data_IF_217517979299
#
_entry.id   IF_217517979299
#
_cell.length_a   1.000
_cell.length_b   1.000
_cell.length_c   1.000
_cell.angle_alpha   90.00
_cell.angle_beta   90.00
_cell.angle_gamma   90.00
#
_symmetry.space_group_name_H-M   'P 1'
#
loop_
_entity.id
_entity.type
_entity.pdbx_description
1 polymer ?
#
# COMPACT_ATOMS: atom_id res chain seq x y z
N UNK A 1 -30.09 -16.48 -5.61
CA UNK A 1 -29.71 -15.17 -4.52
C UNK A 1 -28.68 -15.97 -3.94
N UNK A 2 -27.80 -14.63 -3.33
CA UNK A 2 -26.56 -14.96 -2.67
C UNK A 2 -27.30 -15.12 -1.44
N UNK A 3 -26.27 -16.33 -0.55
CA UNK A 3 -26.65 -16.59 0.44
C UNK A 3 -26.23 -15.76 1.62
N UNK A 4 -26.67 -15.06 2.69
CA UNK A 4 -26.43 -14.54 3.65
C UNK A 4 -25.74 -15.44 4.83
N UNK A 5 -24.23 -14.93 4.92
CA UNK A 5 -23.95 -15.18 6.35
C UNK A 5 -23.76 -14.32 7.61
N UNK A 6 -23.98 -14.86 8.69
CA UNK A 6 -23.39 -13.67 9.52
C UNK A 6 -22.29 -13.92 10.06
N UNK A 7 -21.01 -13.08 11.10
CA UNK A 7 -20.16 -13.12 11.15
C UNK A 7 -20.02 -12.37 12.57
N UNK A 8 -19.26 -12.34 13.26
CA UNK A 8 -19.12 -11.35 14.37
C UNK A 8 -17.39 -11.02 14.21
N UNK A 9 -17.16 -10.07 14.89
CA UNK A 9 -15.64 -9.37 15.64
C UNK A 9 -16.19 -8.88 16.65
N UNK A 10 -14.46 -9.09 17.60
CA UNK A 10 -13.96 -8.31 18.83
C UNK A 10 -13.10 -7.74 18.55
N UNK A 11 -13.37 -6.57 18.77
CA UNK A 11 -12.68 -5.36 19.08
C UNK A 11 -12.80 -4.63 20.47
N UNK A 12 -11.49 -3.79 20.37
CA UNK A 12 -11.05 -3.01 21.68
C UNK A 12 -12.42 -1.41 21.52
N UNK A 13 -12.60 -1.66 22.40
CA UNK A 13 -13.70 -0.42 22.61
C UNK A 13 -13.33 1.12 21.89
N UNK A 14 -12.42 1.30 22.15
CA UNK A 14 -11.87 2.57 21.51
C UNK A 14 -11.75 2.36 20.09
N UNK A 15 -10.87 1.41 19.80
CA UNK A 15 -11.06 1.31 18.26
C UNK A 15 -12.38 1.26 17.31
N UNK A 16 -13.16 0.47 18.06
CA UNK A 16 -14.99 0.54 17.39
C UNK A 16 -15.59 1.95 17.11
N UNK A 17 -15.03 2.43 18.48
CA UNK A 17 -15.62 4.08 18.43
C UNK A 17 -15.29 4.69 17.56
N UNK A 18 -13.95 4.53 17.04
CA UNK A 18 -13.34 5.10 15.88
C UNK A 18 -14.12 4.86 14.49
N UNK A 19 -14.22 3.47 14.40
CA UNK A 19 -14.75 2.98 13.02
C UNK A 19 -16.22 3.52 13.00
N UNK A 20 -16.62 3.77 14.26
CA UNK A 20 -18.33 3.72 14.09
C UNK A 20 -18.39 5.62 13.67
N UNK A 21 -17.67 6.12 13.97
CA UNK A 21 -17.50 7.78 13.96
C UNK A 21 -16.80 7.62 12.32
N UNK A 22 -15.79 6.93 12.45
CA UNK A 22 -15.25 7.09 10.58
C UNK A 22 -16.73 6.86 9.97
N UNK A 23 -16.97 5.69 9.79
CA UNK A 23 -18.07 4.79 8.76
C UNK A 23 -19.30 6.19 8.84
N UNK A 24 -19.49 6.92 10.14
CA UNK A 24 -20.67 8.02 9.90
C UNK A 24 -20.70 9.27 9.37
N UNK A 25 -19.69 9.34 9.40
CA UNK A 25 -19.00 10.75 8.53
C UNK A 25 -18.82 10.16 7.24
N UNK A 26 -18.47 9.04 6.50
CA UNK A 26 -18.35 8.59 5.16
C UNK A 26 -20.25 8.47 4.81
N UNK A 27 -21.05 8.72 5.77
CA UNK A 27 -22.31 8.42 4.96
C UNK A 27 -22.57 6.71 5.19
N UNK A 28 -22.20 6.15 5.77
CA UNK A 28 -22.81 4.46 6.00
C UNK A 28 -24.23 4.76 7.22
N UNK A 29 -25.12 3.93 6.81
CA UNK A 29 -26.08 3.99 7.30
C UNK A 29 -25.93 2.43 8.71
N UNK A 30 -25.09 1.78 8.51
CA UNK A 30 -24.81 0.66 9.70
C UNK A 30 -23.18 0.37 9.03
N UNK A 31 -22.78 -0.66 10.16
CA UNK A 31 -21.54 -1.00 10.25
C UNK A 31 -21.41 -2.24 9.42
N UNK A 32 -22.46 -3.02 9.09
CA UNK A 32 -22.90 -4.53 7.64
C UNK A 32 -22.33 -3.85 6.26
N UNK A 33 -22.96 -2.72 6.08
CA UNK A 33 -22.67 -2.02 4.71
C UNK A 33 -21.04 -1.27 4.79
N UNK A 34 -20.75 -0.66 5.84
CA UNK A 34 -19.27 0.09 5.72
C UNK A 34 -18.44 -1.12 5.52
N UNK A 35 -18.38 -2.54 6.18
CA UNK A 35 -17.65 -3.33 6.30
C UNK A 35 -17.92 -4.51 4.99
N UNK A 36 -18.67 -4.76 4.26
CA UNK A 36 -19.15 -5.15 3.31
C UNK A 36 -18.09 -4.13 2.17
N UNK A 37 -18.58 -3.01 1.84
CA UNK A 37 -17.72 -2.11 0.98
C UNK A 37 -16.26 -2.48 1.35
N UNK A 38 -15.37 -2.46 2.67
CA UNK A 38 -13.84 -2.57 3.09
C UNK A 38 -13.88 -4.05 2.57
N UNK A 39 -14.54 -5.14 2.56
CA UNK A 39 -14.07 -6.33 2.02
C UNK A 39 -14.13 -6.32 0.58
N UNK A 40 -15.14 -5.61 -0.03
CA UNK A 40 -14.83 -5.57 -1.68
C UNK A 40 -13.94 -4.91 -2.00
N UNK A 41 -13.42 -3.78 -1.73
CA UNK A 41 -12.25 -2.96 -2.24
C UNK A 41 -10.65 -3.88 -1.81
N UNK A 42 -10.61 -4.74 -0.61
CA UNK A 42 -9.75 -5.33 -0.14
C UNK A 42 -9.49 -6.26 -1.71
N UNK A 43 -10.19 -7.09 -1.65
CA UNK A 43 -10.53 -8.07 -2.83
C UNK A 43 -10.60 -7.83 -3.96
N UNK A 44 -10.59 -6.25 -4.36
CA UNK A 44 -10.41 -5.64 -5.76
C UNK A 44 -8.69 -5.62 -5.63
N UNK A 45 -8.33 -4.76 -4.72
CA UNK A 45 -6.66 -4.18 -4.24
C UNK A 45 -6.15 -5.69 -4.65
N UNK A 46 -6.76 -7.12 -4.04
CA UNK A 46 -6.10 -7.83 -4.12
C UNK A 46 -6.18 -8.43 -5.73
N UNK A 47 -7.12 -9.02 -6.12
CA UNK A 47 -7.40 -9.42 -7.57
C UNK A 47 -6.06 -8.04 -8.89
N UNK A 48 -6.35 -6.73 -8.43
CA UNK A 48 -5.47 -6.02 -9.53
C UNK A 48 -3.97 -6.00 -9.04
N UNK A 49 -3.30 -6.41 -8.05
CA UNK A 49 -2.12 -6.91 -7.32
C UNK A 49 -1.77 -8.35 -8.21
N UNK A 50 -2.44 -9.32 -8.45
CA UNK A 50 -2.21 -10.67 -9.33
C UNK A 50 -2.25 -10.48 -10.67
N UNK A 51 -2.84 -9.42 -11.08
CA UNK A 51 -2.75 -9.43 -12.49
C UNK A 51 -1.42 -9.05 -13.44
N UNK A 52 -1.51 -9.76 -14.99
CA UNK A 52 -0.57 -8.91 -15.95
C UNK A 52 -0.38 -7.80 -16.05
N UNK A 53 -1.49 -7.30 -16.04
CA UNK A 53 -1.53 -6.05 -16.78
C UNK A 53 0.08 -5.00 -16.33
N UNK A 54 0.14 -4.34 -17.48
CA UNK A 54 1.38 -3.36 -16.73
C UNK A 54 0.89 -1.54 -15.90
N UNK A 55 1.11 -2.04 -15.26
CA UNK A 55 0.74 -0.32 -14.08
C UNK A 55 1.89 0.18 -13.63
N UNK A 56 1.86 1.34 -13.18
CA UNK A 56 3.12 2.04 -12.45
C UNK A 56 2.00 2.11 -11.11
N UNK A 57 3.70 1.90 -10.30
CA UNK A 57 3.57 1.90 -8.90
C UNK A 57 4.33 2.84 -8.43
N UNK A 58 3.35 3.75 -7.29
CA UNK A 58 4.31 4.49 -6.35
C UNK A 58 4.55 4.08 -4.81
N UNK A 59 5.44 3.83 -5.07
CA UNK A 59 6.05 3.20 -3.35
C UNK A 59 6.53 4.37 -2.74
N UNK A 60 5.95 4.75 -1.61
CA UNK A 60 6.42 5.44 -0.54
C UNK A 60 7.01 5.20 0.91
N UNK A 61 8.07 5.10 1.00
CA UNK A 61 8.94 4.76 2.05
C UNK A 61 9.48 5.81 3.32
N UNK A 62 9.16 5.97 4.59
CA UNK A 62 9.53 6.12 5.57
C UNK A 62 10.55 5.78 6.49
N UNK A 63 11.60 6.34 6.37
CA UNK A 63 12.86 5.72 7.15
C UNK A 63 13.62 6.90 8.08
N UNK A 64 14.54 6.19 8.78
CA UNK A 64 15.53 6.94 9.94
C UNK A 64 16.64 6.94 8.97
N UNK A 65 17.46 7.63 8.55
CA UNK A 65 18.32 7.77 7.31
C UNK A 65 19.67 7.18 7.86
N UNK A 66 19.91 7.39 9.49
CA UNK A 66 20.69 7.40 10.25
C UNK A 66 20.91 5.56 10.43
N UNK A 67 19.29 4.38 10.62
CA UNK A 67 19.39 3.34 10.43
C UNK A 67 20.62 2.60 10.19
N UNK A 68 21.53 1.95 9.95
CA UNK A 68 22.84 1.35 9.46
C UNK A 68 22.29 0.43 8.08
N UNK A 69 23.22 0.89 7.37
CA UNK A 69 23.20 1.11 5.65
C UNK A 69 21.45 0.77 5.20
N UNK A 70 20.38 0.36 5.93
CA UNK A 70 19.31 1.04 5.05
C UNK A 70 19.57 1.67 3.86
N UNK A 71 19.85 3.26 3.73
CA UNK A 71 19.65 3.53 2.54
C UNK A 71 20.52 2.75 1.22
N UNK A 72 21.68 2.12 1.85
CA UNK A 72 21.89 1.37 0.56
C UNK A 72 21.37 0.35 0.52
N UNK A 73 20.66 -0.54 1.40
CA UNK A 73 19.92 -1.78 1.44
C UNK A 73 18.96 -1.58 0.18
N UNK A 74 17.97 -0.44 -0.01
CA UNK A 74 16.82 -0.19 -0.53
C UNK A 74 17.73 0.43 -1.80
N UNK A 75 18.24 1.01 -1.75
CA UNK A 75 19.04 1.03 -2.99
C UNK A 75 19.21 -0.49 -4.47
N UNK A 76 20.26 -1.13 -3.09
CA UNK A 76 20.52 -2.57 -3.91
C UNK A 76 19.39 -3.18 -4.47
N UNK A 77 18.37 -3.18 -3.44
CA UNK A 77 16.92 -4.26 -3.80
C UNK A 77 16.71 -3.53 -5.14
N UNK A 78 16.94 -1.94 -5.08
CA UNK A 78 16.19 -1.45 -6.61
C UNK A 78 17.00 -2.02 -7.75
N UNK A 79 18.35 -1.76 -7.20
CA UNK A 79 18.88 -2.34 -8.97
C UNK A 79 18.91 -3.66 -9.04
N UNK A 80 18.58 -4.94 -8.11
CA UNK A 80 18.35 -5.90 -8.65
C UNK A 80 16.69 -6.29 -8.85
N UNK A 81 15.86 -5.28 -8.69
CA UNK A 81 14.39 -5.37 -9.14
C UNK A 81 13.99 -5.88 -10.53
N UNK A 82 13.61 -7.17 -10.88
CA UNK A 82 13.29 -7.46 -11.87
C UNK A 82 11.87 -7.04 -13.09
N UNK A 83 11.80 -5.19 -12.41
CA UNK A 83 10.76 -4.29 -12.54
C UNK A 83 12.20 -3.18 -13.20
N UNK A 84 10.96 -1.89 -14.13
CA UNK A 84 11.42 -0.76 -14.00
C UNK A 84 11.74 0.06 -13.12
N UNK A 85 12.28 0.59 -12.51
CA UNK A 85 12.59 1.64 -11.76
C UNK A 85 12.87 2.91 -12.48
N UNK A 86 11.62 3.89 -12.85
CA UNK A 86 11.43 4.74 -13.04
C UNK A 86 12.63 6.06 -12.71
N UNK A 87 12.09 5.99 -11.72
CA UNK A 87 12.52 7.27 -10.57
C UNK A 87 12.79 7.06 -9.32
N UNK A 88 13.73 7.76 -8.42
CA UNK A 88 13.54 7.84 -7.18
C UNK A 88 13.35 8.85 -6.70
N UNK A 89 12.90 9.22 -5.84
CA UNK A 89 13.17 10.85 -5.18
C UNK A 89 13.16 10.92 -3.35
N UNK A 90 14.26 11.39 -3.00
CA UNK A 90 14.57 11.61 -1.46
C UNK A 90 13.97 13.10 -0.91
N UNK A 91 13.41 13.30 -0.03
CA UNK A 91 12.70 14.15 0.51
C UNK A 91 13.21 14.15 2.12
N UNK A 92 13.92 15.15 2.51
CA UNK A 92 14.42 15.06 4.56
C UNK A 92 12.66 15.91 4.67
N UNK A 93 12.58 14.88 5.59
CA UNK A 93 11.28 15.56 6.31
C UNK A 93 11.42 16.19 7.56
N UNK A 94 13.11 15.65 8.19
CA UNK A 94 13.21 16.18 9.46
C UNK A 94 14.93 15.96 9.28
N UNK A 95 15.85 15.94 10.65
CA UNK A 95 16.99 15.87 10.79
C UNK A 95 17.18 14.56 10.88
N UNK A 96 16.02 13.56 11.15
CA UNK A 96 16.47 11.95 10.66
C UNK A 96 15.65 11.51 9.58
N UNK A 97 14.63 11.59 9.61
CA UNK A 97 13.87 11.10 8.90
C UNK A 97 13.39 11.57 7.26
N UNK A 98 13.92 10.42 6.40
CA UNK A 98 13.67 10.48 5.09
C UNK A 98 12.54 9.76 4.58
N UNK A 99 11.96 10.60 3.47
CA UNK A 99 10.53 9.89 2.50
C UNK A 99 11.14 9.99 0.92
N UNK A 100 11.33 8.31 0.99
CA UNK A 100 12.16 7.92 -0.17
C UNK A 100 10.43 7.79 -1.29
N UNK A 101 10.38 8.35 -2.38
CA UNK A 101 8.98 8.10 -3.48
C UNK A 101 10.41 7.07 -4.49
N UNK A 102 9.28 6.14 -4.78
CA UNK A 102 10.30 5.13 -6.08
C UNK A 102 9.14 4.81 -7.03
N UNK A 103 9.37 5.38 -8.01
CA UNK A 103 8.00 5.02 -9.36
C UNK A 103 8.85 3.89 -10.12
N UNK A 104 7.83 2.73 -10.04
CA UNK A 104 8.27 1.54 -10.56
C UNK A 104 7.03 0.95 -11.58
N UNK A 105 7.40 0.90 -12.75
CA UNK A 105 6.54 0.18 -14.05
C UNK A 105 6.68 -1.52 -14.45
N UNK A 106 5.66 -2.15 -14.59
CA UNK A 106 5.57 -3.15 -14.92
C UNK A 106 4.56 -3.93 -14.72
N UNK A 107 4.57 -5.37 -15.15
CA UNK A 107 3.48 -6.28 -14.66
C UNK A 107 2.98 -6.05 -12.84
N UNK A 108 1.81 -5.93 -13.36
CA UNK A 108 1.09 -5.67 -11.82
C UNK A 108 1.23 -6.68 -10.51
N UNK A 109 1.44 -8.09 -10.78
CA UNK A 109 2.44 -8.85 -9.83
C UNK A 109 3.84 -8.51 -9.29
N UNK A 110 4.30 -8.44 -10.21
CA UNK A 110 5.85 -7.64 -9.77
C UNK A 110 5.85 -6.60 -9.42
N UNK A 111 5.20 -5.10 -9.73
CA UNK A 111 5.38 -4.32 -8.66
C UNK A 111 5.08 -4.44 -7.89
N UNK A 112 3.60 -5.33 -7.55
CA UNK A 112 3.42 -5.60 -6.11
C UNK A 112 3.95 -6.06 -5.06
N UNK A 113 4.94 -7.05 -5.56
CA UNK A 113 6.14 -8.39 -5.19
C UNK A 113 7.56 -7.22 -5.02
N UNK A 114 7.97 -6.32 -5.79
CA UNK A 114 8.72 -5.53 -5.21
C UNK A 114 8.60 -4.27 -4.13
N UNK A 115 7.84 -3.58 -4.24
CA UNK A 115 7.33 -2.63 -3.77
C UNK A 115 6.81 -3.13 -2.10
N UNK A 116 6.36 -4.12 -1.84
CA UNK A 116 6.18 -5.16 -0.75
C UNK A 116 7.48 -5.41 0.09
N UNK A 117 8.37 -5.90 -0.62
CA UNK A 117 9.97 -6.02 0.02
C UNK A 117 10.22 -5.13 0.41
N UNK A 118 9.92 -4.29 -0.62
CA UNK A 118 10.88 -2.88 0.16
C UNK A 118 10.15 -2.41 1.14
N UNK A 119 8.82 -1.95 1.01
CA UNK A 119 7.85 -1.72 2.16
C UNK A 119 8.42 -2.75 3.73
N UNK A 120 8.09 -3.55 3.15
CA UNK A 120 8.79 -4.88 4.49
C UNK A 120 10.08 -4.68 4.98
N UNK A 121 11.17 -4.22 4.50
CA UNK A 121 12.35 -3.90 4.84
C UNK A 121 12.74 -3.60 6.05
N UNK A 122 13.30 -4.12 7.05
CA UNK A 122 13.50 -3.79 8.67
C UNK A 122 14.42 -2.73 8.25
N UNK A 123 13.28 -1.53 9.14
CA UNK A 123 14.02 0.04 9.54
C UNK A 123 13.44 0.74 8.90
N UNK A 124 12.28 0.12 7.85
CA UNK A 124 11.14 0.92 7.26
C UNK A 124 10.18 1.53 8.16
N UNK A 125 9.73 2.33 8.53
CA UNK A 125 8.83 2.92 10.04
C UNK A 125 7.50 2.66 9.08
N UNK A 126 7.20 3.23 7.92
CA UNK A 126 5.69 3.54 7.40
C UNK A 126 6.31 3.15 5.73
N UNK A 127 5.50 2.67 4.79
CA UNK A 127 5.46 2.28 3.70
C UNK A 127 4.35 2.61 2.91
N UNK A 128 3.46 2.60 1.64
CA UNK A 128 2.49 2.98 1.21
C UNK A 128 2.60 2.36 -0.31
N UNK A 129 1.99 2.22 -1.12
CA UNK A 129 1.31 1.76 -2.09
C UNK A 129 0.79 2.30 -2.92
N UNK A 130 0.77 2.99 -4.09
CA UNK A 130 -0.67 3.37 -4.72
C UNK A 130 -0.49 2.85 -6.48
N UNK A 131 -1.31 2.58 -6.71
CA UNK A 131 -0.87 2.10 -8.35
C UNK A 131 -2.17 2.85 -9.08
N UNK A 132 -1.62 2.82 -10.24
CA UNK A 132 -2.26 3.25 -11.27
C UNK A 132 -2.01 2.96 -12.72
N UNK A 133 -3.06 2.87 -14.03
CA UNK A 133 -2.89 2.17 -15.30
C UNK A 133 -1.67 2.78 -15.73
N UNK A 134 -1.13 1.81 -16.55
CA UNK A 134 0.60 2.67 -16.99
C UNK A 134 -0.19 3.10 -18.67
N UNK A 135 -1.31 2.49 -19.23
CA UNK A 135 -1.63 2.82 -20.22
C UNK A 135 -3.04 3.46 -20.46
N UNK A 136 -2.90 4.87 -21.24
CA UNK A 136 -4.11 5.64 -21.08
C UNK A 136 -5.25 5.39 -22.28
N UNK A 137 -6.14 4.88 -22.22
CA UNK A 137 -7.65 4.25 -23.25
C UNK A 137 -8.25 5.57 -23.72
N UNK A 138 -7.94 5.83 -24.76
CA UNK A 138 -8.11 6.50 -25.60
C UNK A 138 -9.99 6.20 -26.05
#
# INVERSE_FOLDING_TARGET
MPKVTRFGVSLEDDLLRSFDRSISEMGYANRSEAIRDLIRDHLVQKKVSRGNEEIIGIASLVYDHRTHRLGDILADMQHKAKVAINASLHIHLDEHNCLEVIVIRGEAQKVHEVAGKLIATKGVENGKLVTTAAEIKS
#
